data_IF_032147467881
#
_entry.id   IF_032147467881
#
_cell.length_a   1.000
_cell.length_b   1.000
_cell.length_c   1.000
_cell.angle_alpha   90.00
_cell.angle_beta   90.00
_cell.angle_gamma   90.00
#
_symmetry.space_group_name_H-M   'P 1'
#
loop_
_entity.id
_entity.type
_entity.pdbx_description
1 polymer ?
#
# COMPACT_ATOMS: atom_id res chain seq x y z
N UNK A 1 11.83 34.37 -33.14
CA UNK A 1 10.93 33.12 -32.30
C UNK A 1 10.73 34.14 -31.39
N UNK A 2 9.07 33.48 -30.77
CA UNK A 2 8.28 34.02 -29.78
C UNK A 2 8.84 33.59 -28.80
N UNK A 3 9.31 33.95 -27.76
CA UNK A 3 9.62 33.15 -26.56
C UNK A 3 7.79 32.94 -25.94
N UNK A 4 6.95 31.68 -25.57
CA UNK A 4 6.24 31.70 -25.26
C UNK A 4 6.28 31.57 -23.72
N UNK A 5 5.60 32.57 -23.30
CA UNK A 5 5.45 33.22 -21.94
C UNK A 5 5.30 31.86 -21.29
N UNK A 6 5.68 31.32 -20.32
CA UNK A 6 6.08 30.32 -19.65
C UNK A 6 4.76 30.95 -18.32
N UNK A 7 3.66 30.09 -18.43
CA UNK A 7 2.63 30.35 -17.28
C UNK A 7 2.71 29.27 -16.20
N UNK A 8 3.54 29.63 -15.02
CA UNK A 8 4.54 28.73 -14.39
C UNK A 8 3.21 27.60 -14.06
N UNK A 9 1.78 28.41 -13.90
CA UNK A 9 0.26 27.33 -13.05
C UNK A 9 -0.46 26.59 -14.06
N UNK A 10 -0.51 27.14 -15.70
CA UNK A 10 -0.95 26.37 -16.55
C UNK A 10 0.16 24.83 -16.75
N UNK A 11 1.65 25.36 -16.86
CA UNK A 11 2.36 24.65 -17.60
C UNK A 11 2.81 23.49 -16.45
N UNK A 12 2.49 23.46 -14.92
CA UNK A 12 2.55 22.51 -14.01
C UNK A 12 1.42 21.39 -13.78
N UNK A 13 -0.10 22.42 -14.25
CA UNK A 13 -1.08 21.29 -14.44
C UNK A 13 -1.00 20.19 -15.22
N UNK A 14 -0.43 20.73 -16.59
CA UNK A 14 -0.42 20.33 -17.82
C UNK A 14 0.54 18.80 -17.16
N UNK A 15 2.08 19.07 -16.97
CA UNK A 15 3.02 18.20 -16.31
C UNK A 15 2.01 17.34 -15.71
N UNK A 16 1.89 17.97 -14.23
CA UNK A 16 1.25 16.70 -13.34
C UNK A 16 0.06 15.94 -13.99
N UNK A 17 -0.70 16.20 -15.00
CA UNK A 17 -1.64 15.15 -15.26
C UNK A 17 -0.93 14.24 -16.56
N UNK A 18 0.30 14.63 -16.76
CA UNK A 18 1.39 13.09 -17.51
C UNK A 18 1.84 12.64 -17.18
N UNK A 19 2.01 13.09 -15.32
CA UNK A 19 2.90 12.14 -14.26
C UNK A 19 1.55 11.45 -13.41
N UNK A 20 0.40 11.66 -13.50
CA UNK A 20 -0.67 11.18 -12.80
C UNK A 20 -1.23 9.92 -13.65
N UNK A 21 -1.57 10.24 -15.12
CA UNK A 21 -1.78 9.39 -16.33
C UNK A 21 -0.31 8.25 -16.24
N UNK A 22 0.74 8.49 -16.14
CA UNK A 22 1.95 7.39 -15.84
C UNK A 22 1.44 6.92 -14.60
N UNK A 23 1.02 6.94 -13.81
CA UNK A 23 0.55 6.24 -12.50
C UNK A 23 -0.47 4.92 -12.69
N UNK A 24 -1.21 5.12 -13.70
CA UNK A 24 -2.21 4.33 -14.22
C UNK A 24 -1.83 2.64 -14.55
N UNK A 25 -0.17 2.84 -14.78
CA UNK A 25 0.59 1.60 -15.34
C UNK A 25 0.79 1.04 -14.11
N UNK A 26 0.66 1.39 -13.07
CA UNK A 26 1.30 1.12 -11.64
C UNK A 26 -0.10 0.40 -10.99
N UNK A 27 -1.54 0.00 -11.79
CA UNK A 27 -2.58 -0.39 -10.89
C UNK A 27 -3.34 -0.30 -11.97
N UNK A 28 -3.44 -0.91 -13.55
CA UNK A 28 -4.30 -0.74 -14.13
C UNK A 28 -6.04 -0.62 -14.06
N UNK A 29 -5.67 -1.68 -12.95
CA UNK A 29 -7.25 -2.06 -12.64
C UNK A 29 -8.01 -0.42 -11.76
N UNK A 30 -7.55 0.52 -11.26
CA UNK A 30 -7.75 1.62 -10.44
C UNK A 30 -7.68 2.67 -11.29
N UNK A 31 -9.30 3.04 -12.03
CA UNK A 31 -9.41 4.04 -12.89
C UNK A 31 -9.57 5.17 -11.61
N UNK A 32 -8.18 5.77 -11.54
CA UNK A 32 -7.79 7.17 -10.79
C UNK A 32 -8.14 8.31 -11.70
N UNK A 33 -8.02 8.49 -12.87
CA UNK A 33 -7.83 9.39 -13.65
C UNK A 33 -9.40 9.82 -14.07
N UNK A 34 -9.86 9.21 -14.38
CA UNK A 34 -11.63 9.28 -14.00
C UNK A 34 -12.64 10.62 -12.61
N UNK A 35 -11.67 10.33 -12.00
CA UNK A 35 -11.74 11.19 -10.57
C UNK A 35 -11.38 12.57 -10.58
N UNK A 36 -10.53 12.50 -11.62
CA UNK A 36 -9.70 13.54 -11.70
C UNK A 36 -9.51 14.68 -12.54
N UNK A 37 -10.16 14.53 -14.08
CA UNK A 37 -9.67 14.43 -15.00
C UNK A 37 -9.83 16.28 -15.36
N UNK A 38 -11.27 16.52 -14.85
CA UNK A 38 -11.71 17.85 -14.76
C UNK A 38 -11.55 18.85 -13.55
N UNK A 39 -10.25 18.52 -12.98
CA UNK A 39 -9.38 19.23 -12.28
C UNK A 39 -8.82 19.93 -12.71
N UNK A 40 -8.35 21.29 -12.31
CA UNK A 40 -7.51 21.93 -12.82
C UNK A 40 -7.08 23.01 -11.88
N UNK A 41 -6.71 22.70 -10.67
CA UNK A 41 -5.93 23.50 -9.39
C UNK A 41 -4.82 22.90 -9.44
N UNK A 42 -3.91 23.29 -10.26
CA UNK A 42 -2.55 22.64 -9.88
C UNK A 42 -2.20 22.46 -8.21
N UNK A 43 -2.62 22.93 -7.31
CA UNK A 43 -2.13 22.22 -6.02
C UNK A 43 -2.77 21.15 -5.52
N UNK A 44 -4.25 20.88 -6.14
CA UNK A 44 -4.94 19.85 -5.98
C UNK A 44 -4.08 18.78 -7.07
N UNK A 45 -3.80 18.65 -7.78
CA UNK A 45 -3.07 18.00 -8.49
C UNK A 45 -1.68 17.38 -8.11
N UNK A 46 -0.85 18.41 -7.53
CA UNK A 46 -0.09 18.09 -6.70
C UNK A 46 -0.14 17.02 -5.45
N UNK A 47 -1.38 17.24 -4.66
CA UNK A 47 -1.29 16.42 -3.61
C UNK A 47 -1.88 15.23 -4.09
N UNK A 48 -2.88 14.98 -4.97
CA UNK A 48 -3.14 14.04 -6.05
C UNK A 48 -1.80 13.00 -5.89
N UNK A 49 -1.40 13.43 -6.91
CA UNK A 49 -0.18 12.93 -7.53
C UNK A 49 1.01 12.65 -6.15
N UNK A 50 0.90 13.29 -4.94
CA UNK A 50 1.99 12.92 -3.93
C UNK A 50 1.16 11.74 -3.03
N UNK A 51 0.05 12.08 -2.87
CA UNK A 51 -0.68 10.86 -2.48
C UNK A 51 -0.35 9.54 -3.06
N UNK A 52 -1.01 9.25 -4.29
CA UNK A 52 -0.93 8.54 -5.22
C UNK A 52 0.55 7.90 -4.94
N UNK A 53 1.58 8.56 -5.48
CA UNK A 53 2.94 7.71 -5.27
C UNK A 53 3.31 7.22 -4.37
N UNK A 54 3.05 8.16 -2.83
CA UNK A 54 3.14 7.11 -1.71
C UNK A 54 2.58 6.00 -1.45
N UNK A 55 1.24 6.33 -1.66
CA UNK A 55 0.34 4.78 -1.68
C UNK A 55 0.48 3.38 -2.47
N UNK A 56 1.05 3.78 -3.72
CA UNK A 56 0.88 2.86 -4.63
C UNK A 56 2.55 2.19 -4.86
N UNK A 57 2.58 0.86 -5.11
CA UNK A 57 3.99 0.13 -4.69
C UNK A 57 4.30 -0.26 -6.56
N UNK A 58 5.72 0.26 -6.80
CA UNK A 58 5.73 -0.08 -8.04
C UNK A 58 5.98 -1.31 -8.30
N UNK A 59 5.99 -1.86 -9.72
CA UNK A 59 5.74 -2.97 -10.41
C UNK A 59 7.73 -3.01 -10.77
N UNK A 60 8.11 -3.58 -9.59
CA UNK A 60 9.65 -4.29 -10.27
C UNK A 60 9.84 -5.44 -9.12
N UNK A 61 10.55 -5.99 -9.20
CA UNK A 61 11.23 -7.48 -8.64
C UNK A 61 11.79 -6.66 -7.50
N UNK A 62 12.20 -7.19 -6.05
CA UNK A 62 12.27 -6.62 -4.66
C UNK A 62 12.89 -8.36 -4.19
N UNK A 63 14.32 -8.27 -3.66
CA UNK A 63 14.70 -8.95 -2.65
C UNK A 63 13.67 -8.75 -1.16
N UNK A 64 12.86 -9.74 -0.78
CA UNK A 64 12.05 -9.94 0.22
C UNK A 64 12.79 -10.41 1.40
N UNK A 65 12.81 -9.14 2.88
CA UNK A 65 13.93 -9.48 4.22
C UNK A 65 12.89 -9.25 4.83
N UNK A 66 12.75 -10.36 6.10
CA UNK A 66 12.00 -10.77 7.39
C UNK A 66 12.64 -9.64 8.55
N UNK A 67 11.60 -9.25 9.29
CA UNK A 67 12.39 -8.97 10.22
C UNK A 67 12.52 -10.65 11.22
N UNK A 68 13.54 -10.30 12.48
CA UNK A 68 14.41 -11.38 13.40
C UNK A 68 13.02 -12.06 13.88
N UNK A 69 12.23 -10.91 14.84
CA UNK A 69 11.07 -11.36 15.00
C UNK A 69 9.71 -11.34 14.18
N UNK A 70 9.75 -11.55 12.86
CA UNK A 70 8.82 -12.04 12.03
C UNK A 70 7.97 -13.45 12.38
N UNK A 71 6.64 -13.47 12.87
CA UNK A 71 5.66 -14.39 12.61
C UNK A 71 4.43 -14.29 11.85
N UNK A 72 4.17 -15.64 11.32
CA UNK A 72 3.27 -15.87 10.25
C UNK A 72 2.65 -17.08 10.77
N UNK A 73 1.05 -16.29 11.24
CA UNK A 73 0.21 -17.65 11.76
C UNK A 73 -0.03 -18.50 10.27
N UNK A 74 -0.25 -19.94 10.72
CA UNK A 74 -0.39 -21.25 9.63
C UNK A 74 -1.12 -20.20 8.89
N UNK A 75 -2.20 -20.02 9.23
CA UNK A 75 -3.34 -19.64 7.85
C UNK A 75 -3.52 -18.97 7.07
N UNK A 76 -1.89 -17.64 7.04
CA UNK A 76 -1.80 -17.09 6.27
C UNK A 76 -0.84 -17.24 5.38
N UNK A 77 0.32 -18.35 5.38
CA UNK A 77 1.22 -18.70 4.87
C UNK A 77 1.45 -18.94 3.59
N UNK A 78 0.15 -19.44 2.76
CA UNK A 78 -0.02 -19.29 1.57
C UNK A 78 -0.50 -17.79 0.78
N UNK A 79 -1.23 -17.09 1.37
CA UNK A 79 -1.44 -15.50 1.13
C UNK A 79 -0.02 -14.92 1.50
N UNK A 80 0.79 -15.47 2.36
CA UNK A 80 2.03 -14.47 2.51
C UNK A 80 3.22 -15.25 1.30
N UNK A 81 2.76 -16.63 0.76
CA UNK A 81 4.13 -17.37 -0.02
C UNK A 81 3.64 -16.71 -1.50
N UNK A 82 2.26 -16.41 -1.76
CA UNK A 82 1.82 -15.83 -2.97
C UNK A 82 2.60 -14.81 -2.82
N UNK A 83 2.71 -13.70 -2.03
CA UNK A 83 2.97 -12.05 -2.14
C UNK A 83 4.29 -12.21 -2.28
N UNK A 84 5.20 -13.05 -1.60
CA UNK A 84 6.56 -12.99 -1.59
C UNK A 84 6.73 -13.12 -3.27
N UNK A 85 6.20 -14.26 -3.69
CA UNK A 85 6.87 -14.57 -5.29
C UNK A 85 6.09 -13.71 -6.15
N UNK A 86 5.06 -12.58 -6.16
CA UNK A 86 4.81 -11.77 -6.38
C UNK A 86 5.69 -10.32 -6.73
N UNK A 87 6.43 -10.31 -5.52
CA UNK A 87 7.47 -8.68 -5.06
C UNK A 87 8.78 -9.66 -5.51
N UNK A 88 9.15 -10.34 -5.51
CA UNK A 88 10.06 -11.41 -6.02
C UNK A 88 10.35 -11.53 -7.79
N UNK A 89 9.19 -11.03 -8.27
CA UNK A 89 8.89 -11.68 -9.81
C UNK A 89 8.49 -9.99 -10.47
N UNK A 90 8.15 -9.07 -9.44
CA UNK A 90 7.92 -7.61 -9.94
C UNK A 90 6.53 -7.42 -10.38
N UNK A 91 5.58 -8.49 -9.71
CA UNK A 91 4.00 -8.36 -10.16
C UNK A 91 3.36 -7.04 -9.63
N UNK A 92 2.35 -6.94 -10.00
CA UNK A 92 1.37 -6.38 -8.98
C UNK A 92 0.79 -6.16 -8.12
N UNK A 93 1.19 -5.84 -6.75
CA UNK A 93 1.00 -6.12 -5.37
C UNK A 93 -0.15 -5.18 -4.69
N UNK A 94 -0.29 -4.06 -5.91
CA UNK A 94 -1.66 -3.02 -5.55
C UNK A 94 -3.23 -3.56 -4.89
N UNK A 95 -3.40 -4.48 -5.40
CA UNK A 95 -4.50 -5.42 -4.75
C UNK A 95 -4.59 -5.80 -3.56
N UNK A 96 -3.36 -5.67 -2.68
CA UNK A 96 -2.99 -6.33 -1.81
C UNK A 96 -3.30 -4.88 -0.88
N UNK A 97 -3.73 -3.83 -1.11
CA UNK A 97 -3.40 -1.98 -0.27
C UNK A 97 -4.39 -2.23 0.09
N UNK A 98 -4.67 -1.60 1.00
CA UNK A 98 -6.47 -1.39 1.22
C UNK A 98 -7.12 -0.67 0.51
N UNK A 99 -8.11 -0.82 0.18
CA UNK A 99 -9.41 -0.08 -0.65
C UNK A 99 -9.50 1.31 -0.43
N UNK A 100 -8.99 2.13 0.62
CA UNK A 100 -8.87 3.34 0.52
C UNK A 100 -8.19 4.01 -0.59
N UNK A 101 -7.33 3.27 -0.82
CA UNK A 101 -6.73 3.85 -2.20
C UNK A 101 -7.66 4.36 -3.77
N UNK A 102 -8.34 3.58 -3.42
CA UNK A 102 -9.74 3.73 -4.99
C UNK A 102 -10.20 5.45 -4.51
N UNK A 103 -9.96 5.99 -3.93
CA UNK A 103 -10.73 7.54 -3.47
C UNK A 103 -9.76 8.44 -3.96
N UNK A 104 -9.06 8.69 -4.84
CA UNK A 104 -8.05 9.98 -4.61
C UNK A 104 -8.59 11.99 -4.49
N UNK A 105 -9.69 12.13 -5.12
CA UNK A 105 -10.52 12.72 -4.49
C UNK A 105 -11.64 12.79 -3.13
N UNK A 106 -11.49 13.30 -2.80
CA UNK A 106 -12.45 13.29 -1.30
C UNK A 106 -13.67 14.04 -1.69
N UNK A 107 -14.13 13.41 -1.95
CA UNK A 107 -15.96 13.95 -2.02
C UNK A 107 -16.32 14.32 -0.90
N UNK A 108 -16.05 13.24 0.47
CA UNK A 108 -16.12 13.97 2.05
C UNK A 108 -15.28 14.49 2.59
N UNK A 109 -15.20 15.12 3.62
CA UNK A 109 -14.06 15.26 5.01
C UNK A 109 -14.25 14.16 5.79
N UNK A 110 -14.84 13.36 5.66
CA UNK A 110 -14.45 11.89 6.38
C UNK A 110 -13.78 10.87 5.70
N UNK A 111 -14.06 10.84 4.43
CA UNK A 111 -13.38 10.06 3.34
C UNK A 111 -11.29 10.59 3.71
N UNK A 112 -11.24 11.49 3.53
CA UNK A 112 -10.01 12.32 3.56
C UNK A 112 -9.17 12.05 4.91
N UNK A 113 -10.03 11.60 6.07
CA UNK A 113 -9.48 11.23 7.18
C UNK A 113 -9.00 9.36 7.01
N UNK A 114 -8.60 8.75 6.38
CA UNK A 114 -7.76 7.34 5.70
C UNK A 114 -6.43 8.31 5.61
N UNK A 115 -6.14 8.98 6.21
CA UNK A 115 -4.27 9.14 6.61
C UNK A 115 -4.03 7.97 7.41
N UNK A 116 -2.84 7.19 6.61
CA UNK A 116 -2.25 6.37 7.07
C UNK A 116 -1.26 7.27 7.85
N UNK A 117 -1.24 6.83 9.11
CA UNK A 117 0.17 7.41 9.76
C UNK A 117 1.52 6.85 9.92
N UNK A 118 1.69 5.41 9.78
CA UNK A 118 2.45 5.40 9.38
C UNK A 118 2.81 4.74 8.08
N UNK A 119 2.29 4.91 6.87
CA UNK A 119 2.33 5.17 5.64
C UNK A 119 2.80 6.58 5.42
N UNK A 120 1.98 7.51 5.96
CA UNK A 120 2.53 8.86 6.13
C UNK A 120 4.17 9.74 6.57
N UNK A 121 4.21 8.86 7.69
CA UNK A 121 5.77 9.13 8.44
C UNK A 121 6.73 8.17 8.41
N UNK A 122 6.96 6.91 7.78
CA UNK A 122 7.32 5.92 7.82
C UNK A 122 7.62 5.49 6.28
N UNK A 123 6.71 5.75 5.48
CA UNK A 123 6.83 5.10 4.49
C UNK A 123 6.22 3.38 4.48
N UNK A 124 5.70 3.08 5.75
CA UNK A 124 5.58 1.64 6.05
C UNK A 124 3.87 1.44 5.47
N UNK A 125 3.93 0.41 4.51
CA UNK A 125 2.43 0.11 3.93
C UNK A 125 2.07 -1.12 4.85
N UNK A 126 0.51 -1.18 4.46
CA UNK A 126 -0.22 -1.91 4.91
C UNK A 126 -1.06 -3.01 4.01
N UNK A 127 -0.64 -4.23 4.29
CA UNK A 127 -0.92 -5.24 3.63
C UNK A 127 -1.64 -6.05 3.83
N UNK A 128 -2.67 -6.56 2.93
CA UNK A 128 -3.88 -7.40 3.35
C UNK A 128 -3.26 -8.90 3.16
N UNK A 129 -3.61 -9.84 3.61
CA UNK A 129 -3.12 -11.43 3.66
C UNK A 129 -4.29 -12.20 3.14
N UNK A 130 -4.92 -12.23 2.21
CA UNK A 130 -5.84 -12.76 1.40
C UNK A 130 -5.85 -13.50 0.43
N UNK A 131 -6.14 -14.57 -0.25
CA UNK A 131 -5.89 -14.88 -1.47
C UNK A 131 -7.38 -14.92 -2.23
N UNK A 132 -8.28 -14.79 -1.71
CA UNK A 132 -9.41 -13.99 -3.02
C UNK A 132 -9.22 -13.01 -3.38
N UNK A 133 -9.22 -12.73 -4.49
CA UNK A 133 -9.24 -11.43 -5.71
C UNK A 133 -11.20 -11.06 -5.52
N UNK A 134 -11.41 -9.84 -5.52
CA UNK A 134 -12.55 -9.61 -5.20
C UNK A 134 -12.89 -8.76 -6.40
N UNK A 135 -14.27 -9.07 -7.45
CA UNK A 135 -14.37 -8.57 -8.03
C UNK A 135 -14.66 -6.80 -8.24
N UNK A 136 -14.11 -6.29 -7.11
CA UNK A 136 -13.51 -4.93 -7.20
C UNK A 136 -11.74 -4.63 -7.29
N UNK A 137 -11.37 -5.48 -7.80
CA UNK A 137 -9.90 -5.53 -7.86
C UNK A 137 -9.10 -5.87 -7.29
N UNK A 138 -9.74 -6.00 -5.28
CA UNK A 138 -9.06 -5.69 -4.15
C UNK A 138 -8.83 -7.41 -4.16
N UNK A 139 -8.24 -7.37 -2.93
CA UNK A 139 -7.78 -8.67 -2.05
C UNK A 139 -8.88 -9.15 -0.60
N UNK A 140 -9.16 -10.22 -0.51
CA UNK A 140 -10.13 -10.45 0.49
C UNK A 140 -9.29 -9.87 1.40
N UNK A 141 -10.14 -9.17 2.73
CA UNK A 141 -9.89 -8.48 3.95
C UNK A 141 -9.78 -9.66 4.86
N UNK A 142 -8.71 -10.10 5.70
CA UNK A 142 -9.04 -11.69 6.14
C UNK A 142 -8.49 -10.96 7.85
N UNK A 143 -8.27 -9.72 7.91
CA UNK A 143 -7.89 -8.61 9.53
C UNK A 143 -6.92 -8.59 9.60
N UNK A 144 -6.07 -9.55 9.98
CA UNK A 144 -4.41 -9.19 9.84
C UNK A 144 -4.10 -8.82 8.87
N UNK A 145 -3.22 -7.74 9.26
CA UNK A 145 -2.41 -7.09 7.68
C UNK A 145 -1.09 -6.93 8.46
N UNK A 146 0.47 -7.53 6.66
CA UNK A 146 1.48 -7.10 6.89
C UNK A 146 1.72 -5.95 6.89
N UNK A 147 2.55 -5.08 7.95
CA UNK A 147 3.37 -4.22 7.70
C UNK A 147 4.85 -4.05 6.97
N UNK A 148 4.88 -3.38 5.49
CA UNK A 148 5.93 -3.72 5.07
C UNK A 148 6.86 -2.85 4.63
N UNK A 149 8.07 -2.38 4.50
CA UNK A 149 8.94 -0.90 4.25
C UNK A 149 9.33 -1.11 2.55
N UNK A 150 8.94 -0.36 1.50
CA UNK A 150 9.51 -0.87 0.40
C UNK A 150 10.95 0.22 0.08
N UNK A 151 11.81 -0.51 -0.35
CA UNK A 151 12.71 0.61 -1.37
C UNK A 151 12.92 -0.08 -2.86
N UNK A 152 14.03 0.59 -3.61
CA UNK A 152 14.42 0.72 -4.98
C UNK A 152 14.21 -1.21 -4.98
N UNK A 153 15.12 -2.03 -4.36
CA UNK A 153 15.27 -3.57 -4.53
C UNK A 153 14.83 -4.32 -3.38
N UNK A 154 14.20 -3.82 -2.15
CA UNK A 154 13.65 -4.71 -1.01
C UNK A 154 12.50 -4.51 -0.60
N UNK A 155 11.96 -5.32 0.13
CA UNK A 155 10.64 -5.23 0.78
C UNK A 155 10.78 -6.01 2.25
N UNK A 156 11.00 -4.92 2.86
CA UNK A 156 10.66 -5.30 4.56
C UNK A 156 10.32 -6.00 5.42
N UNK A 157 9.55 -6.50 5.59
CA UNK A 157 8.68 -7.31 6.40
C UNK A 157 8.41 -7.35 8.06
N UNK A 158 8.01 -6.27 8.74
CA UNK A 158 7.93 -5.79 9.57
C UNK A 158 7.35 -7.14 10.84
N UNK A 159 6.00 -7.00 10.45
CA UNK A 159 4.54 -7.87 11.52
C UNK A 159 3.62 -7.67 10.45
N UNK A 160 3.60 -9.22 11.46
CA UNK A 160 1.59 -9.33 11.15
C UNK A 160 0.87 -8.91 12.60
N UNK A 161 -0.26 -7.86 12.06
CA UNK A 161 -1.22 -7.96 13.10
C UNK A 161 -2.46 -7.44 12.64
N UNK A 162 -3.26 -7.52 13.69
CA UNK A 162 -4.78 -6.56 13.53
C UNK A 162 -4.52 -5.20 12.97
N UNK A 163 -5.20 -4.96 12.13
CA UNK A 163 -5.48 -3.32 12.08
C UNK A 163 -6.48 -2.60 12.76
N UNK A 164 -5.96 -1.51 13.91
CA UNK A 164 -7.39 -1.22 14.98
C UNK A 164 -8.69 -0.21 14.25
N UNK A 165 -9.39 -0.42 14.86
CA UNK A 165 -9.90 -0.10 16.56
C UNK A 165 -11.27 -1.35 16.31
N UNK A 166 -10.97 -2.18 17.14
CA UNK A 166 -12.47 -3.07 17.42
C UNK A 166 -13.23 -1.94 18.89
N UNK A 167 -14.20 -1.30 18.85
CA UNK A 167 -14.80 -1.22 20.25
C UNK A 167 -15.78 -1.96 20.01
N UNK A 168 -15.25 -3.29 20.91
CA UNK A 168 -15.96 -4.09 21.73
C UNK A 168 -17.63 -3.66 22.24
N UNK A 169 -18.67 -3.67 22.19
CA UNK A 169 -19.50 -3.07 22.87
C UNK A 169 -19.72 -2.57 24.24
N UNK A 170 -18.80 -3.44 25.14
CA UNK A 170 -18.68 -3.25 26.51
C UNK A 170 -17.46 -3.09 27.17
N UNK A 171 -16.52 -1.91 27.02
CA UNK A 171 -15.71 -1.30 27.18
C UNK A 171 -14.08 -1.73 27.78
N UNK A 172 -14.21 -3.10 27.71
CA UNK A 172 -12.87 -3.26 28.11
C UNK A 172 -12.12 -4.30 27.14
N UNK A 173 -10.74 -3.93 27.89
CA UNK A 173 -9.27 -4.24 26.71
C UNK A 173 -9.21 -6.06 26.83
N UNK A 174 -8.92 -6.75 26.19
CA UNK A 174 -8.96 -8.38 26.00
C UNK A 174 -7.36 -8.29 26.32
N UNK A 175 -6.45 -8.91 27.83
CA UNK A 175 -5.46 -9.40 28.60
C UNK A 175 -5.45 -10.63 27.26
N UNK A 176 -3.67 -10.32 26.91
CA UNK A 176 -2.99 -10.88 25.98
C UNK A 176 -3.55 -12.35 25.91
N UNK A 177 -3.57 -13.64 24.77
CA UNK A 177 -2.94 -14.46 24.87
C UNK A 177 -1.45 -14.08 24.42
N UNK A 178 -0.57 -14.08 25.09
CA UNK A 178 0.82 -14.73 24.97
C UNK A 178 0.60 -16.52 24.46
N UNK A 179 0.84 -16.98 23.25
CA UNK A 179 0.51 -18.39 22.52
C UNK A 179 2.42 -18.75 22.84
N UNK A 180 2.46 -19.65 23.10
CA UNK A 180 4.16 -20.01 23.56
C UNK A 180 4.65 -20.42 21.98
N UNK A 181 6.02 -19.89 22.02
CA UNK A 181 6.84 -20.22 20.89
C UNK A 181 7.45 -21.02 21.14
N UNK A 182 7.10 -21.86 20.11
CA UNK A 182 7.30 -22.87 19.13
C UNK A 182 7.97 -22.30 17.84
N UNK A 183 9.26 -22.30 17.68
CA UNK A 183 9.98 -21.68 16.56
C UNK A 183 10.59 -23.25 15.88
N UNK A 184 9.35 -23.58 14.98
CA UNK A 184 10.09 -24.52 13.92
C UNK A 184 10.77 -23.86 12.18
N UNK A 185 12.07 -24.03 12.50
CA UNK A 185 13.03 -23.11 11.78
C UNK A 185 12.33 -24.39 10.38
N UNK A 186 11.96 -23.55 9.43
CA UNK A 186 11.95 -23.59 8.00
C UNK A 186 12.91 -23.36 7.04
N UNK A 187 13.51 -23.79 6.43
CA UNK A 187 14.68 -23.79 5.74
C UNK A 187 14.19 -23.13 4.27
N UNK A 188 13.95 -22.18 4.13
CA UNK A 188 13.93 -21.40 3.31
C UNK A 188 15.13 -20.08 3.52
N UNK A 189 15.91 -19.74 2.09
CA UNK A 189 16.89 -18.97 2.54
C UNK A 189 17.00 -17.73 3.21
N UNK A 190 16.97 -17.34 4.45
CA UNK A 190 16.97 -16.26 5.07
C UNK A 190 18.06 -15.25 5.54
N UNK A 191 18.15 -14.36 4.69
CA UNK A 191 19.01 -13.29 4.88
C UNK A 191 18.69 -12.40 6.15
N UNK A 192 19.07 -13.02 6.87
CA UNK A 192 18.61 -11.57 8.23
C UNK A 192 19.35 -10.50 7.50
N UNK A 193 19.35 -9.27 7.59
CA UNK A 193 19.40 -7.80 7.70
C UNK A 193 20.97 -7.84 8.91
N UNK A 194 22.22 -7.73 8.59
CA UNK A 194 23.25 -7.75 9.17
C UNK A 194 23.80 -6.29 9.47
#
# INVERSE_FOLDING_TARGET
MSIQRLDLSEDLGVVIKQYLKALEKLSPDLDYYSQFKDESDPKKLCLIYYNLVNRLVELRPREVYMSTLFYCPKRFKKSLNNLIEKIENGEDINPYLSRGIQWVIGISRRKNRQRDALLDRWGIKHIHLGTVLRTDGFIERTGPILFVKFDENNAYFLLIKRHGRRKMKNGKYSKRQAGQMHVESLSARWRVCS
#
